data_IF_920016104220
#
_entry.id   IF_920016104220
#
_cell.length_a   1.000
_cell.length_b   1.000
_cell.length_c   1.000
_cell.angle_alpha   90.00
_cell.angle_beta   90.00
_cell.angle_gamma   90.00
#
_symmetry.space_group_name_H-M   'P 1'
#
loop_
_entity.id
_entity.type
_entity.pdbx_description
1 polymer ?
#
# COMPACT_ATOMS: atom_id res chain seq x y z
N UNK A 1 -11.42 36.82 0.99
CA UNK A 1 -11.66 38.00 2.04
C UNK A 1 -12.12 37.95 3.30
N UNK A 2 -10.92 37.09 4.56
CA UNK A 2 -11.10 37.93 5.73
C UNK A 2 -9.72 37.73 6.76
N UNK A 3 -8.77 38.47 6.30
CA UNK A 3 -7.53 38.23 7.07
C UNK A 3 -8.19 38.40 8.77
N UNK A 4 -8.18 38.09 9.15
CA UNK A 4 -7.87 38.23 10.63
C UNK A 4 -6.17 38.34 11.68
N UNK A 5 -5.66 39.44 11.01
CA UNK A 5 -4.59 39.93 11.84
C UNK A 5 -4.39 39.97 13.80
N UNK A 6 -3.58 39.63 14.35
CA UNK A 6 -3.72 39.51 15.63
C UNK A 6 -1.70 39.47 15.82
N UNK A 7 -1.95 40.75 16.62
CA UNK A 7 -0.69 41.47 16.54
C UNK A 7 -0.41 40.79 18.33
N UNK A 8 0.34 40.47 18.36
CA UNK A 8 0.60 39.90 20.13
C UNK A 8 2.39 40.09 20.48
N UNK A 9 2.03 41.57 20.78
CA UNK A 9 4.12 41.99 21.29
C UNK A 9 4.01 41.73 22.66
N UNK A 10 5.09 40.66 22.46
CA UNK A 10 5.69 40.35 24.31
C UNK A 10 6.77 40.67 24.37
N UNK A 11 6.98 41.16 25.55
CA UNK A 11 8.27 41.70 25.99
C UNK A 11 9.80 41.00 26.02
N UNK A 12 10.62 41.26 25.69
CA UNK A 12 11.93 40.69 25.76
C UNK A 12 12.31 41.31 27.35
N UNK A 13 12.30 40.23 28.27
CA UNK A 13 13.25 40.07 29.50
C UNK A 13 14.33 39.65 29.08
N UNK A 14 15.96 40.57 29.27
CA UNK A 14 16.99 40.16 28.94
C UNK A 14 17.59 39.43 30.59
N UNK A 15 17.60 38.19 30.70
CA UNK A 15 18.32 37.85 31.81
C UNK A 15 19.56 37.16 31.85
N UNK A 16 20.37 37.57 32.13
CA UNK A 16 22.04 37.15 32.33
C UNK A 16 22.00 35.89 32.76
N UNK A 17 21.89 34.85 31.92
CA UNK A 17 22.36 33.27 32.48
C UNK A 17 23.94 33.33 32.49
N UNK A 18 24.49 33.46 33.45
CA UNK A 18 25.83 33.55 33.82
C UNK A 18 26.19 31.75 33.48
N UNK A 19 26.85 31.73 32.81
CA UNK A 19 27.24 30.10 32.59
C UNK A 19 27.66 28.93 33.59
N UNK A 20 27.06 27.84 33.54
CA UNK A 20 27.27 26.72 34.21
C UNK A 20 27.69 25.83 32.82
N UNK A 21 28.96 26.37 32.94
CA UNK A 21 29.72 24.64 32.13
C UNK A 21 30.33 23.76 33.07
N UNK A 22 28.94 23.09 33.72
CA UNK A 22 29.09 21.74 34.05
C UNK A 22 29.10 20.70 33.04
N UNK A 23 29.66 19.65 33.03
CA UNK A 23 30.05 18.37 32.31
C UNK A 23 28.55 17.38 33.07
N UNK A 24 27.51 17.98 32.47
CA UNK A 24 26.27 17.04 32.65
C UNK A 24 27.05 16.08 31.50
N UNK A 25 27.30 14.93 32.09
CA UNK A 25 27.58 14.06 31.40
C UNK A 25 26.18 13.34 30.56
N UNK A 26 26.05 13.41 29.34
CA UNK A 26 24.66 13.09 28.47
C UNK A 26 24.53 11.69 29.16
N UNK A 27 24.04 11.67 30.11
CA UNK A 27 23.53 9.98 30.78
C UNK A 27 22.57 9.96 30.26
N UNK A 28 22.53 8.41 29.88
CA UNK A 28 21.25 7.62 29.08
C UNK A 28 20.01 8.16 30.09
N UNK A 29 18.49 8.40 29.30
CA UNK A 29 17.90 8.35 30.35
C UNK A 29 16.15 7.46 29.72
N UNK A 30 15.39 6.88 30.53
CA UNK A 30 13.80 6.35 29.96
C UNK A 30 13.59 6.75 28.25
N UNK A 31 13.17 6.23 27.53
CA UNK A 31 12.90 6.62 26.23
C UNK A 31 13.87 7.34 25.23
N UNK A 32 15.59 7.15 25.63
CA UNK A 32 16.67 6.87 24.42
C UNK A 32 16.75 6.26 24.05
N UNK A 33 16.79 6.41 22.55
CA UNK A 33 16.98 5.43 21.57
C UNK A 33 18.45 4.84 21.03
N UNK A 34 18.84 4.04 21.33
CA UNK A 34 20.69 4.27 21.16
C UNK A 34 20.85 3.28 19.82
N UNK A 35 21.58 3.84 18.62
CA UNK A 35 21.64 2.54 17.61
C UNK A 35 22.53 2.04 17.48
N UNK A 36 22.41 0.43 17.12
CA UNK A 36 23.13 -0.48 17.53
C UNK A 36 24.39 -0.04 16.26
N UNK A 37 25.86 -1.33 16.68
CA UNK A 37 26.64 -0.91 15.98
C UNK A 37 26.67 -1.36 14.70
N UNK A 38 25.91 -2.72 14.30
CA UNK A 38 25.61 -3.02 12.97
C UNK A 38 23.49 -3.23 13.09
N UNK A 39 23.49 -3.05 11.32
CA UNK A 39 22.16 -3.58 11.04
C UNK A 39 21.79 -5.25 11.46
N UNK A 40 20.92 -5.27 11.69
CA UNK A 40 20.39 -6.60 12.04
C UNK A 40 21.14 -7.25 13.15
N UNK A 41 21.37 -6.69 14.14
CA UNK A 41 22.21 -6.97 15.38
C UNK A 41 21.29 -8.15 16.12
N UNK A 42 20.35 -8.08 16.53
CA UNK A 42 19.67 -9.17 17.34
C UNK A 42 18.54 -9.90 16.26
N UNK A 43 19.23 -10.84 15.70
CA UNK A 43 18.86 -11.92 14.82
C UNK A 43 18.24 -13.43 15.54
N UNK A 44 19.06 -13.39 16.79
CA UNK A 44 18.69 -14.37 17.48
C UNK A 44 17.19 -13.64 18.44
N UNK A 45 16.57 -12.94 18.49
CA UNK A 45 15.45 -12.51 19.69
C UNK A 45 14.40 -13.48 18.87
N UNK A 46 13.17 -12.91 19.62
CA UNK A 46 11.44 -13.33 19.25
C UNK A 46 11.23 -12.26 18.07
N UNK A 47 10.99 -13.24 17.19
CA UNK A 47 10.06 -12.50 15.50
C UNK A 47 8.62 -12.47 15.68
N UNK A 48 8.52 -10.90 14.80
CA UNK A 48 6.86 -11.16 14.73
C UNK A 48 6.80 -10.31 13.52
N UNK A 49 5.74 -10.47 12.48
CA UNK A 49 5.49 -9.62 11.52
C UNK A 49 4.46 -8.71 11.81
N UNK A 50 4.45 -7.59 11.97
CA UNK A 50 3.14 -6.85 11.56
C UNK A 50 2.62 -6.36 10.27
N UNK A 51 1.43 -6.56 9.73
CA UNK A 51 0.75 -6.12 8.35
C UNK A 51 0.12 -4.91 8.53
N UNK A 52 0.66 -3.98 7.79
CA UNK A 52 0.11 -2.36 8.10
C UNK A 52 -0.24 -2.59 6.24
N UNK A 53 -1.23 -1.17 6.11
CA UNK A 53 -1.73 -0.87 4.64
C UNK A 53 -0.34 -0.99 3.95
N UNK A 54 0.56 -0.07 4.19
CA UNK A 54 1.71 0.77 3.52
C UNK A 54 2.68 -0.61 3.33
N UNK A 55 2.94 -1.63 4.26
CA UNK A 55 4.02 -2.71 4.10
C UNK A 55 3.65 -3.69 5.21
N UNK A 56 5.08 -4.17 5.16
CA UNK A 56 5.17 -5.48 6.75
C UNK A 56 5.95 -4.87 7.43
N UNK A 57 6.17 -4.70 8.77
CA UNK A 57 7.27 -4.14 9.85
C UNK A 57 7.50 -5.83 10.11
N UNK A 58 8.46 -6.25 9.82
CA UNK A 58 9.30 -7.78 10.82
C UNK A 58 9.88 -6.96 12.07
N UNK A 59 9.41 -7.77 12.88
CA UNK A 59 10.62 -6.89 14.17
C UNK A 59 11.40 -8.21 14.93
N UNK A 60 12.16 -8.29 15.63
CA UNK A 60 13.13 -8.82 16.29
C UNK A 60 13.33 -8.20 17.38
N UNK A 61 12.79 -8.99 18.67
CA UNK A 61 13.40 -8.53 20.06
C UNK A 61 13.94 -9.45 20.41
N UNK A 62 15.22 -8.84 21.35
CA UNK A 62 15.81 -9.90 21.98
C UNK A 62 15.80 -9.59 23.39
N UNK A 63 16.11 -10.30 24.16
CA UNK A 63 16.13 -10.29 25.97
C UNK A 63 16.61 -8.84 26.74
N UNK A 64 15.90 -8.32 27.85
CA UNK A 64 16.66 -6.91 27.97
C UNK A 64 18.10 -6.81 28.73
N UNK A 65 18.80 -5.65 28.24
CA UNK A 65 19.68 -5.91 29.30
C UNK A 65 20.58 -4.87 29.75
N UNK A 66 21.17 -4.77 30.83
CA UNK A 66 21.26 -3.76 32.22
C UNK A 66 22.90 -2.85 30.67
N UNK A 67 23.18 -3.22 30.26
CA UNK A 67 24.39 -2.51 28.89
C UNK A 67 24.49 -2.72 28.08
N UNK A 68 25.00 -1.76 27.11
CA UNK A 68 25.67 -2.10 26.11
C UNK A 68 27.39 -1.88 25.57
N UNK A 69 28.18 -3.05 25.12
CA UNK A 69 29.36 -2.25 25.06
C UNK A 69 29.72 -1.33 23.88
N UNK A 70 30.69 -0.84 23.60
CA UNK A 70 31.64 0.07 22.76
C UNK A 70 31.49 -0.54 21.69
N UNK A 71 31.34 -2.03 21.26
CA UNK A 71 31.33 -2.96 20.33
C UNK A 71 30.26 -3.34 19.81
N UNK A 72 29.17 -2.34 20.43
CA UNK A 72 27.50 -3.00 20.24
C UNK A 72 26.69 -1.91 19.92
N UNK A 73 27.03 -0.84 20.06
CA UNK A 73 26.42 0.48 19.81
C UNK A 73 27.37 1.17 18.81
N UNK A 74 26.76 1.90 17.60
CA UNK A 74 27.06 2.95 16.57
C UNK A 74 28.19 4.21 16.86
N UNK A 75 27.86 4.68 18.37
CA UNK A 75 28.49 6.10 19.01
C UNK A 75 30.03 5.17 19.58
N UNK A 76 30.33 3.90 19.64
CA UNK A 76 31.56 3.08 20.42
C UNK A 76 31.64 4.07 21.56
N UNK A 77 30.76 3.77 22.07
CA UNK A 77 30.52 4.29 23.70
C UNK A 77 29.95 2.74 24.65
N UNK A 78 30.40 2.67 25.50
CA UNK A 78 29.53 1.60 26.60
C UNK A 78 28.55 2.74 26.78
N UNK A 79 27.09 1.99 27.00
CA UNK A 79 26.21 2.44 27.03
C UNK A 79 25.07 1.72 28.59
N UNK A 80 25.13 2.46 29.88
CA UNK A 80 24.77 1.66 30.58
C UNK A 80 23.16 2.28 30.30
N UNK A 81 22.01 1.25 31.24
CA UNK A 81 20.96 2.07 31.79
C UNK A 81 20.92 2.04 32.86
N UNK A 82 19.68 3.33 33.21
CA UNK A 82 19.71 4.18 34.77
C UNK A 82 19.25 3.15 35.35
N UNK A 83 19.41 3.45 36.92
CA UNK A 83 18.78 2.84 38.02
C UNK A 83 17.16 2.43 37.87
N UNK A 84 17.40 0.83 37.84
CA UNK A 84 16.04 0.92 37.59
C UNK A 84 15.31 0.81 36.59
N UNK A 85 16.04 0.42 35.15
CA UNK A 85 15.98 0.76 33.60
C UNK A 85 16.57 -0.55 33.01
N UNK A 86 16.06 -0.57 31.75
CA UNK A 86 17.06 -1.94 31.19
C UNK A 86 16.88 -1.69 29.84
N UNK A 87 18.11 -1.84 29.20
CA UNK A 87 17.70 -1.35 27.75
C UNK A 87 17.23 -2.77 26.86
N UNK A 88 16.23 -1.99 26.07
CA UNK A 88 15.38 -3.54 25.04
C UNK A 88 15.77 -3.63 23.84
N UNK A 89 16.35 -4.48 23.23
CA UNK A 89 17.25 -4.43 22.27
C UNK A 89 16.50 -5.24 20.89
N UNK A 90 16.24 -3.91 19.95
CA UNK A 90 15.02 -4.25 18.53
C UNK A 90 15.86 -4.23 17.89
N UNK A 91 15.68 -5.37 16.55
CA UNK A 91 15.64 -4.86 15.03
C UNK A 91 14.52 -5.02 14.45
N UNK A 92 13.93 -3.74 13.51
CA UNK A 92 13.09 -3.62 12.55
C UNK A 92 13.18 -3.90 11.14
N UNK A 93 12.72 -4.27 10.54
CA UNK A 93 13.19 -4.32 8.92
C UNK A 93 11.29 -4.06 8.22
N UNK A 94 11.24 -2.69 7.86
CA UNK A 94 10.12 -2.14 7.05
C UNK A 94 10.33 -2.92 5.63
N UNK A 95 9.46 -3.65 5.06
CA UNK A 95 9.16 -4.27 3.80
C UNK A 95 8.05 -3.36 3.48
N UNK A 96 7.60 -2.14 2.47
CA UNK A 96 7.06 -1.67 1.58
C UNK A 96 6.59 -2.83 0.86
N UNK A 97 5.06 -2.73 0.58
CA UNK A 97 4.87 -4.01 0.25
C UNK A 97 4.83 -3.85 -2.21
N UNK A 98 6.28 -4.66 -2.12
CA UNK A 98 7.31 -4.69 -2.98
C UNK A 98 6.54 -4.77 -4.39
N UNK A 99 5.38 -4.97 -4.23
CA UNK A 99 4.26 -5.56 -5.25
C UNK A 99 3.37 -4.14 -5.45
N UNK A 100 4.09 -3.08 -6.32
CA UNK A 100 3.01 -2.11 -7.25
C UNK A 100 1.98 -2.53 -7.39
N UNK A 101 1.13 -3.42 -6.71
CA UNK A 101 0.17 -3.79 -7.32
C UNK A 101 -1.03 -3.33 -6.07
N UNK A 102 -0.58 -3.48 -5.06
CA UNK A 102 -1.48 -3.12 -3.37
C UNK A 102 -1.11 -1.32 -3.20
N UNK A 103 -0.41 -0.61 -3.54
CA UNK A 103 0.44 -0.07 -2.89
C UNK A 103 -0.39 1.20 -3.55
N UNK A 104 -0.77 1.37 -4.89
CA UNK A 104 -1.88 2.03 -5.38
C UNK A 104 -2.91 1.95 -4.83
N UNK A 105 -3.59 0.94 -4.13
CA UNK A 105 -5.18 0.78 -3.68
C UNK A 105 -4.88 1.31 -2.50
N UNK A 106 -4.21 1.82 -1.29
CA UNK A 106 -4.30 1.84 0.03
C UNK A 106 -4.48 3.54 -0.27
N UNK A 107 -3.35 3.96 -1.39
CA UNK A 107 -3.88 5.73 -1.66
C UNK A 107 -3.64 6.48 -0.38
N UNK A 108 -2.56 5.89 0.42
CA UNK A 108 -2.08 7.54 1.81
C UNK A 108 -0.62 7.14 2.04
N UNK A 109 -0.35 8.70 2.39
CA UNK A 109 1.27 8.77 2.76
C UNK A 109 1.25 9.02 4.29
N UNK A 110 0.30 8.09 4.96
CA UNK A 110 0.74 8.35 6.44
C UNK A 110 1.79 7.55 6.73
N UNK A 111 2.22 7.37 8.29
CA UNK A 111 3.72 6.83 8.57
C UNK A 111 2.80 6.09 9.98
N UNK A 112 3.03 4.76 10.44
CA UNK A 112 2.44 4.42 11.02
C UNK A 112 3.54 4.95 12.64
N UNK A 113 2.64 4.70 13.60
CA UNK A 113 2.97 5.54 15.16
C UNK A 113 3.44 4.01 16.07
N UNK A 114 4.69 4.14 16.20
CA UNK A 114 5.38 3.13 16.84
C UNK A 114 5.37 3.88 18.33
N UNK A 115 4.93 3.08 19.56
CA UNK A 115 5.22 3.25 20.30
C UNK A 115 6.09 1.91 21.06
N UNK A 116 6.92 1.50 21.87
CA UNK A 116 7.24 0.89 22.87
C UNK A 116 6.53 1.10 24.10
N UNK A 117 5.35 -0.43 25.35
CA UNK A 117 4.98 -0.13 25.97
C UNK A 117 5.57 -1.01 27.29
N UNK A 118 5.94 -0.24 28.11
CA UNK A 118 6.69 -1.25 29.18
C UNK A 118 6.34 -0.84 30.82
N UNK A 119 5.36 -1.88 31.42
CA UNK A 119 4.95 -1.35 32.79
C UNK A 119 3.97 -0.58 32.57
N UNK A 120 3.02 -0.06 31.79
CA UNK A 120 1.97 0.89 31.64
C UNK A 120 2.80 2.43 30.76
N UNK A 121 4.33 2.49 30.72
CA UNK A 121 4.60 3.50 30.38
C UNK A 121 4.86 3.89 28.71
N UNK A 122 4.71 4.31 27.50
CA UNK A 122 5.03 4.32 26.39
C UNK A 122 5.97 5.02 26.10
N UNK A 123 7.08 4.81 24.76
CA UNK A 123 8.36 5.32 24.50
C UNK A 123 8.10 5.45 22.96
N UNK A 124 7.62 6.74 22.58
CA UNK A 124 8.13 7.26 21.16
C UNK A 124 8.95 6.61 20.21
N UNK A 125 9.06 5.37 19.24
CA UNK A 125 10.44 5.50 18.72
C UNK A 125 10.16 5.82 17.03
N UNK A 126 11.22 6.21 16.46
CA UNK A 126 11.34 7.11 15.12
C UNK A 126 10.69 5.78 14.22
N UNK A 127 9.55 6.62 13.39
CA UNK A 127 9.33 5.69 12.14
C UNK A 127 10.44 4.76 11.72
N UNK A 128 10.09 3.86 10.91
CA UNK A 128 10.97 2.83 9.68
C UNK A 128 11.15 3.70 8.50
N UNK A 129 12.68 3.54 8.45
CA UNK A 129 12.98 4.31 6.95
C UNK A 129 12.33 3.44 6.02
N UNK A 130 11.12 4.13 4.94
CA UNK A 130 10.95 3.36 3.66
C UNK A 130 12.47 3.64 2.78
N UNK A 131 13.14 3.72 2.84
CA UNK A 131 14.01 3.55 1.77
C UNK A 131 15.36 2.62 2.46
N UNK A 132 15.22 2.06 3.61
CA UNK A 132 16.30 0.92 4.00
C UNK A 132 15.85 -0.67 3.78
N UNK A 133 16.59 -1.13 2.71
CA UNK A 133 16.62 -2.16 2.77
C UNK A 133 16.99 -3.76 3.74
N UNK A 134 17.95 -2.94 4.39
CA UNK A 134 18.38 -3.58 5.88
C UNK A 134 17.51 -3.22 7.01
N UNK A 135 17.80 -4.49 7.78
CA UNK A 135 16.78 -3.95 8.92
C UNK A 135 17.77 -3.11 10.32
N UNK A 136 16.84 -2.05 10.63
CA UNK A 136 17.70 -1.01 11.38
C UNK A 136 17.89 -1.68 13.08
N UNK A 137 18.80 -1.69 13.73
CA UNK A 137 18.77 -2.23 15.04
C UNK A 137 19.27 -1.20 16.00
N UNK A 138 18.63 -1.12 17.19
CA UNK A 138 18.68 -0.30 18.40
C UNK A 138 18.53 -0.88 19.48
N UNK A 139 18.49 0.01 20.78
CA UNK A 139 17.92 -0.72 21.80
C UNK A 139 17.02 0.95 22.51
N UNK A 140 16.51 0.87 23.39
CA UNK A 140 15.19 0.90 23.60
C UNK A 140 15.80 0.97 24.91
N UNK A 141 15.88 2.08 26.01
CA UNK A 141 15.80 2.81 27.13
C UNK A 141 14.03 2.37 27.90
N UNK A 142 14.42 1.73 28.77
CA UNK A 142 12.47 1.49 29.55
C UNK A 142 12.76 1.41 30.78
N UNK A 143 11.85 1.76 31.60
CA UNK A 143 11.82 2.17 32.82
C UNK A 143 11.16 0.55 33.21
N UNK A 144 11.79 -0.22 34.17
CA UNK A 144 11.49 -1.09 34.77
C UNK A 144 12.52 -2.48 34.56
N UNK A 145 11.87 -3.83 34.89
CA UNK A 145 13.20 -4.88 34.12
C UNK A 145 12.75 -5.18 32.41
N UNK A 146 12.06 -4.61 31.74
CA UNK A 146 11.46 -5.23 30.38
C UNK A 146 11.15 -5.98 30.04
N UNK A 147 10.44 -6.55 31.26
CA UNK A 147 10.21 -8.38 30.55
C UNK A 147 8.97 -8.33 30.19
N UNK A 148 7.82 -7.81 30.47
CA UNK A 148 6.40 -6.92 29.95
C UNK A 148 6.14 -6.12 29.29
N UNK A 149 6.71 -6.17 27.67
CA UNK A 149 7.13 -5.38 26.65
C UNK A 149 6.10 -5.14 25.40
N UNK A 150 5.32 -4.40 25.15
CA UNK A 150 4.58 -4.56 24.29
C UNK A 150 4.73 -3.27 23.02
N UNK A 151 4.67 -3.77 21.47
CA UNK A 151 4.74 -3.22 20.17
C UNK A 151 3.56 -2.45 20.14
N UNK A 152 3.52 -1.51 19.88
CA UNK A 152 2.38 -0.50 19.76
C UNK A 152 2.42 0.15 18.21
N UNK A 153 1.45 -0.17 17.55
CA UNK A 153 1.72 0.45 15.87
C UNK A 153 0.29 0.82 15.56
N UNK A 154 -0.02 2.48 15.61
CA UNK A 154 -1.20 2.73 15.21
C UNK A 154 -1.00 3.31 13.59
N UNK A 155 -1.66 3.22 12.69
CA UNK A 155 -2.11 3.36 11.22
C UNK A 155 -3.43 3.99 11.22
N UNK A 156 -3.60 5.06 10.92
CA UNK A 156 -4.65 5.68 11.24
C UNK A 156 -5.78 5.50 11.86
N UNK A 157 -5.91 5.49 12.86
CA UNK A 157 -6.37 5.13 14.34
C UNK A 157 -6.56 3.96 14.52
N UNK A 158 -6.19 2.68 14.38
CA UNK A 158 -6.22 1.44 14.74
C UNK A 158 -4.51 1.23 14.92
N UNK A 159 -5.13 0.40 16.65
CA UNK A 159 -4.02 0.05 16.80
C UNK A 159 -3.51 -1.57 16.67
N UNK A 160 -2.68 -1.65 16.54
CA UNK A 160 -1.59 -3.53 16.42
C UNK A 160 -1.05 -3.48 17.67
N UNK A 161 -0.84 -4.54 18.48
CA UNK A 161 -0.19 -4.77 19.71
C UNK A 161 0.84 -5.95 19.43
N UNK A 162 1.87 -6.06 19.33
CA UNK A 162 3.11 -7.38 19.39
C UNK A 162 3.58 -7.39 20.85
N UNK A 163 3.20 -8.80 21.49
CA UNK A 163 3.92 -8.78 22.94
C UNK A 163 5.22 -9.46 22.02
N UNK A 164 6.47 -8.63 22.75
CA UNK A 164 7.35 -9.00 21.90
C UNK A 164 8.69 -10.13 22.82
N UNK A 165 7.53 -10.60 23.92
CA UNK A 165 8.41 -11.91 24.54
C UNK A 165 8.13 -13.45 23.62
N UNK A 166 6.79 -13.31 23.21
CA UNK A 166 6.24 -14.73 22.71
C UNK A 166 6.45 -14.60 20.62
N UNK A 167 6.28 -12.78 20.84
CA UNK A 167 5.73 -12.97 19.15
C UNK A 167 4.47 -12.73 18.33
N UNK A 168 3.74 -12.79 19.67
CA UNK A 168 1.92 -12.86 19.53
C UNK A 168 1.93 -11.31 19.13
N UNK A 169 0.49 -11.31 17.96
CA UNK A 169 0.54 -10.24 17.18
C UNK A 169 -0.97 -10.21 17.45
N UNK A 170 -1.84 -8.91 18.34
CA UNK A 170 -3.16 -8.55 18.34
C UNK A 170 -3.67 -7.48 17.07
N UNK A 171 -3.69 -8.03 15.74
CA UNK A 171 -3.92 -7.37 14.73
C UNK A 171 -4.90 -6.81 14.59
N UNK A 172 -5.98 -6.76 15.41
CA UNK A 172 -7.68 -6.11 15.40
C UNK A 172 -8.05 -5.44 14.69
N UNK A 173 -8.52 -4.47 14.24
CA UNK A 173 -9.19 -3.97 12.66
C UNK A 173 -8.40 -4.36 12.22
N UNK A 174 -6.81 -4.53 11.79
CA UNK A 174 -6.23 -4.75 10.63
C UNK A 174 -6.26 -6.42 10.09
N UNK A 175 -6.57 -7.41 10.97
CA UNK A 175 -6.21 -8.71 10.81
C UNK A 175 -7.08 -9.31 9.63
N UNK A 176 -7.65 -8.43 8.28
CA UNK A 176 -7.92 -8.59 7.29
C UNK A 176 -6.78 -8.83 6.56
N UNK A 177 -5.90 -7.81 6.59
CA UNK A 177 -4.28 -7.78 5.80
C UNK A 177 -3.85 -8.89 5.96
N UNK A 178 -3.56 -9.44 7.22
CA UNK A 178 -3.00 -10.67 7.06
C UNK A 178 -3.69 -11.70 6.11
N UNK A 179 -4.74 -11.90 5.59
CA UNK A 179 -5.59 -12.94 4.77
C UNK A 179 -5.13 -13.00 3.16
N UNK A 180 -4.14 -12.19 2.76
CA UNK A 180 -4.44 -11.30 1.78
C UNK A 180 -3.16 -12.23 1.08
N UNK A 181 -3.59 -13.22 0.60
CA UNK A 181 -2.43 -14.42 -0.85
C UNK A 181 -2.20 -13.87 -1.28
N UNK A 182 -0.55 -13.83 -2.21
CA UNK A 182 0.02 -13.58 -2.97
C UNK A 182 -0.45 -14.07 -4.18
N UNK A 183 -1.35 -15.21 -4.39
CA UNK A 183 -1.81 -15.90 -5.35
C UNK A 183 -2.93 -14.80 -6.17
N UNK A 184 -3.94 -14.01 -5.30
CA UNK A 184 -4.69 -12.99 -5.91
C UNK A 184 -4.03 -12.13 -6.26
N UNK A 185 -3.10 -11.53 -5.83
CA UNK A 185 -1.94 -10.63 -6.63
C UNK A 185 -1.99 -10.83 -7.60
N UNK A 186 -1.67 -12.16 -8.39
CA UNK A 186 -1.14 -12.24 -9.91
C UNK A 186 -1.99 -11.72 -11.14
N UNK A 187 -1.85 -11.44 -11.66
CA UNK A 187 -2.51 -11.27 -13.19
C UNK A 187 -3.27 -12.07 -13.73
N UNK A 188 -4.66 -12.43 -13.99
CA UNK A 188 -5.34 -13.22 -15.00
C UNK A 188 -6.01 -12.94 -15.91
N UNK A 189 -6.00 -13.53 -17.23
CA UNK A 189 -6.90 -12.91 -18.04
C UNK A 189 -8.24 -13.14 -17.62
N UNK A 190 -9.04 -11.91 -18.25
CA UNK A 190 -10.46 -11.67 -18.02
C UNK A 190 -11.25 -13.11 -19.10
N UNK A 191 -11.75 -13.66 -18.27
CA UNK A 191 -12.78 -14.90 -19.05
C UNK A 191 -12.99 -14.67 -20.17
N UNK A 192 -13.06 -15.81 -21.22
CA UNK A 192 -13.21 -15.73 -22.89
C UNK A 192 -12.82 -14.09 -23.47
N UNK A 193 -11.83 -13.58 -23.46
CA UNK A 193 -10.91 -12.38 -24.75
C UNK A 193 -11.68 -11.77 -25.80
N UNK A 194 -11.67 -13.59 -26.41
CA UNK A 194 -12.51 -13.54 -27.71
C UNK A 194 -13.80 -13.42 -28.05
N UNK A 195 -14.70 -13.42 -26.95
CA UNK A 195 -16.00 -12.99 -27.13
C UNK A 195 -17.01 -11.06 -26.74
N UNK A 196 -15.85 -10.34 -26.22
CA UNK A 196 -16.02 -9.13 -26.02
C UNK A 196 -16.50 -8.47 -27.05
N UNK A 197 -16.13 -8.60 -28.20
CA UNK A 197 -16.49 -7.80 -29.79
C UNK A 197 -17.24 -9.00 -30.92
N UNK A 198 -18.14 -8.57 -31.36
CA UNK A 198 -18.79 -8.95 -32.65
C UNK A 198 -17.41 -8.76 -33.46
N UNK A 199 -16.92 -10.46 -33.64
CA UNK A 199 -15.91 -10.24 -34.82
C UNK A 199 -16.68 -11.11 -36.29
N UNK A 200 -17.43 -11.28 -36.48
CA UNK A 200 -18.05 -11.92 -37.92
C UNK A 200 -17.80 -10.81 -38.79
N UNK A 201 -17.26 -9.17 -39.03
CA UNK A 201 -16.80 -8.85 -39.84
C UNK A 201 -15.64 -7.58 -39.52
N UNK A 202 -15.12 -7.95 -38.02
CA UNK A 202 -13.53 -7.59 -37.64
C UNK A 202 -12.76 -8.53 -37.16
N UNK A 203 -11.59 -8.55 -37.43
CA UNK A 203 -10.55 -8.71 -36.10
C UNK A 203 -10.09 -7.96 -35.01
N UNK A 204 -9.95 -8.65 -34.31
CA UNK A 204 -9.72 -7.45 -33.01
C UNK A 204 -8.50 -8.29 -32.02
N UNK A 205 -7.55 -7.20 -31.58
CA UNK A 205 -6.57 -7.63 -31.04
C UNK A 205 -6.63 -7.30 -29.97
N UNK A 206 -7.32 -7.52 -28.42
CA UNK A 206 -7.75 -6.88 -27.26
C UNK A 206 -7.89 -7.99 -26.15
N UNK A 207 -6.81 -6.90 -25.66
CA UNK A 207 -6.33 -7.75 -24.38
C UNK A 207 -7.40 -7.76 -22.73
N UNK A 208 -7.50 -8.42 -21.87
CA UNK A 208 -8.09 -7.58 -20.19
C UNK A 208 -7.42 -8.45 -19.51
N UNK A 209 -6.96 -8.02 -18.25
CA UNK A 209 -6.42 -8.96 -17.54
C UNK A 209 -7.43 -8.44 -16.02
N UNK A 210 -7.16 -9.01 -15.02
CA UNK A 210 -7.33 -8.84 -13.60
C UNK A 210 -6.39 -9.33 -12.45
N UNK A 211 -6.54 -8.56 -11.92
CA UNK A 211 -5.65 -8.40 -10.21
C UNK A 211 -6.78 -8.75 -9.01
N UNK A 212 -6.21 -9.68 -8.77
CA UNK A 212 -7.75 -9.78 -7.35
C UNK A 212 -8.83 -11.03 -7.85
N UNK A 213 -10.19 -10.72 -7.34
CA UNK A 213 -10.50 -9.96 -5.88
C UNK A 213 -9.24 -10.16 -4.65
N UNK A 214 -9.21 -9.26 -3.88
CA UNK A 214 -8.77 -8.92 -2.61
C UNK A 214 -9.37 -7.88 -1.56
N UNK A 215 -9.95 -8.95 -0.68
CA UNK A 215 -10.93 -8.31 0.79
C UNK A 215 -9.77 -7.88 1.49
N UNK A 216 -9.95 -6.32 1.30
CA UNK A 216 -9.20 -5.61 2.57
C UNK A 216 -9.59 -5.04 3.76
N UNK A 217 -9.72 -4.71 4.74
CA UNK A 217 -10.43 -3.04 5.80
C UNK A 217 -9.76 -2.27 5.37
N UNK A 218 -8.71 -1.99 4.54
CA UNK A 218 -8.24 -0.39 4.64
C UNK A 218 -8.15 -0.74 2.53
N UNK A 219 -8.16 0.49 2.30
CA UNK A 219 -8.63 0.87 0.74
C UNK A 219 -8.52 2.74 0.75
N UNK A 220 -8.19 3.38 -0.12
CA UNK A 220 -8.76 5.10 -0.68
C UNK A 220 -8.53 5.48 0.63
N UNK A 221 -7.32 5.63 1.45
CA UNK A 221 -7.02 6.65 2.35
C UNK A 221 -8.03 5.51 3.68
N UNK A 222 -8.56 4.55 3.80
CA UNK A 222 -9.40 4.74 4.94
C UNK A 222 -9.65 3.59 4.95
N UNK A 223 -10.05 2.85 6.41
CA UNK A 223 -10.28 1.98 7.04
C UNK A 223 -11.77 1.56 6.85
N UNK A 224 -12.28 1.06 6.52
CA UNK A 224 -13.86 0.21 6.21
C UNK A 224 -14.63 0.07 7.41
N UNK A 225 -16.02 0.70 6.94
CA UNK A 225 -16.92 0.65 8.44
C UNK A 225 -17.19 -0.87 8.28
N UNK A 226 -17.69 -0.75 10.23
CA UNK A 226 -17.80 -2.08 10.90
C UNK A 226 -18.66 -2.92 10.45
N UNK A 227 -18.33 -4.08 10.05
CA UNK A 227 -18.85 -5.05 9.54
C UNK A 227 -18.83 -5.39 8.10
N UNK A 228 -18.18 -4.43 7.52
CA UNK A 228 -17.87 -4.36 5.92
C UNK A 228 -16.24 -4.39 5.79
N UNK A 229 -15.75 -4.10 4.48
CA UNK A 229 -14.46 -4.70 3.81
C UNK A 229 -14.49 -3.90 2.34
N UNK A 230 -13.45 -3.58 2.22
CA UNK A 230 -12.91 -3.61 0.92
C UNK A 230 -13.08 -4.69 -0.09
N UNK A 231 -13.60 -4.61 -1.08
CA UNK A 231 -12.90 -5.74 -2.14
C UNK A 231 -12.50 -4.86 -3.52
N UNK A 232 -11.27 -4.86 -3.42
CA UNK A 232 -10.10 -4.52 -4.20
C UNK A 232 -9.93 -5.24 -5.89
N UNK A 233 -10.06 -4.66 -6.47
CA UNK A 233 -9.21 -5.83 -7.68
C UNK A 233 -8.81 -4.64 -8.80
N UNK A 234 -7.90 -5.03 -9.59
CA UNK A 234 -7.20 -3.83 -10.56
C UNK A 234 -7.69 -4.63 -12.06
N UNK A 235 -8.61 -3.98 -12.87
CA UNK A 235 -8.73 -3.91 -14.10
C UNK A 235 -8.27 -3.63 -15.10
N UNK A 236 -8.00 -4.34 -16.10
CA UNK A 236 -7.00 -4.05 -17.49
C UNK A 236 -7.36 -4.02 -18.57
N UNK A 237 -7.75 -3.26 -19.46
CA UNK A 237 -8.34 -3.42 -20.92
C UNK A 237 -7.56 -2.47 -22.08
N UNK A 238 -7.14 -3.20 -23.23
CA UNK A 238 -6.24 -3.08 -24.03
C UNK A 238 -6.41 -3.13 -25.41
N UNK A 239 -6.80 -2.19 -25.93
CA UNK A 239 -7.47 -2.36 -27.16
C UNK A 239 -6.01 -2.30 -28.67
N UNK A 240 -5.79 -3.04 -29.28
CA UNK A 240 -4.03 -2.97 -29.66
C UNK A 240 -4.34 -2.56 -31.27
N UNK A 241 -5.55 -3.23 -31.75
CA UNK A 241 -5.88 -3.36 -33.25
C UNK A 241 -7.43 -3.59 -33.91
N UNK A 242 -7.90 -2.84 -34.18
CA UNK A 242 -9.47 -2.60 -34.59
C UNK A 242 -9.41 -3.07 -35.94
N UNK A 243 -9.45 -3.98 -36.96
CA UNK A 243 -9.51 -4.24 -38.44
C UNK A 243 -10.90 -4.72 -39.02
N UNK A 244 -11.91 -3.97 -39.70
CA UNK A 244 -13.06 -4.09 -40.12
C UNK A 244 -12.76 -4.49 -41.52
N UNK A 245 -13.77 -5.75 -42.23
CA UNK A 245 -13.69 -6.54 -43.42
C UNK A 245 -15.01 -5.98 -43.78
N UNK A 246 -14.97 -5.99 -45.54
CA UNK A 246 -16.51 -5.88 -46.02
C UNK A 246 -16.73 -6.97 -46.58
N UNK A 247 -15.92 -8.07 -46.43
CA UNK A 247 -16.18 -9.53 -46.72
C UNK A 247 -15.89 -9.71 -48.71
N UNK A 248 -15.33 -8.82 -48.89
CA UNK A 248 -15.49 -8.76 -50.80
C UNK A 248 -14.03 -8.39 -50.60
N UNK A 249 -13.27 -8.72 -50.19
CA UNK A 249 -11.28 -8.33 -49.93
C UNK A 249 -10.79 -6.87 -49.86
N UNK A 250 -12.06 -6.26 -49.04
CA UNK A 250 -11.78 -4.96 -48.61
C UNK A 250 -11.24 -4.61 -46.79
N UNK A 251 -10.66 -4.11 -46.57
CA UNK A 251 -10.47 -3.82 -44.92
C UNK A 251 -9.72 -2.73 -44.31
N UNK A 252 -10.13 -1.96 -42.88
CA UNK A 252 -10.20 -1.12 -42.56
C UNK A 252 -9.42 -1.06 -41.44
N UNK A 253 -8.27 -0.87 -41.26
CA UNK A 253 -7.09 -0.70 -40.01
C UNK A 253 -7.74 0.25 -39.29
N UNK A 254 -8.34 0.13 -37.83
CA UNK A 254 -8.39 1.58 -37.06
C UNK A 254 -7.66 1.25 -36.09
N UNK A 255 -7.23 2.62 -35.40
CA UNK A 255 -6.61 2.79 -34.25
C UNK A 255 -7.12 3.22 -32.88
N UNK A 256 -7.39 2.75 -32.24
CA UNK A 256 -8.05 3.89 -30.53
C UNK A 256 -7.43 4.96 -30.43
N UNK A 257 -8.31 5.89 -30.27
CA UNK A 257 -8.10 7.23 -29.87
C UNK A 257 -8.76 7.60 -28.63
N UNK A 258 -9.60 7.13 -28.03
CA UNK A 258 -10.22 6.98 -26.36
C UNK A 258 -10.78 5.88 -25.91
N UNK A 259 -10.58 5.79 -24.51
CA UNK A 259 -11.42 4.84 -24.29
C UNK A 259 -12.25 4.98 -22.74
N UNK A 260 -13.72 4.55 -22.72
CA UNK A 260 -14.25 4.64 -21.29
C UNK A 260 -14.78 3.13 -21.23
N UNK A 261 -14.45 2.77 -19.85
CA UNK A 261 -15.16 1.45 -19.09
C UNK A 261 -15.31 2.35 -17.87
N UNK A 262 -16.86 1.30 -17.79
CA UNK A 262 -17.67 1.29 -16.96
C UNK A 262 -17.84 0.02 -16.14
N UNK A 263 -17.57 -0.29 -14.32
CA UNK A 263 -16.94 -1.34 -14.06
C UNK A 263 -18.49 -1.15 -12.95
N UNK A 264 -19.15 -2.53 -12.83
CA UNK A 264 -20.19 -2.64 -11.55
C UNK A 264 -20.13 -3.81 -11.15
N UNK A 265 -20.47 -4.48 -9.84
CA UNK A 265 -19.94 -5.51 -8.65
C UNK A 265 -21.60 -5.33 -8.40
N UNK A 266 -22.57 -6.33 -8.78
CA UNK A 266 -24.07 -6.78 -8.61
C UNK A 266 -24.64 -5.70 -8.84
N UNK A 267 -24.20 -4.97 -9.89
CA UNK A 267 -25.08 -3.35 -10.06
C UNK A 267 -24.58 -2.37 -9.58
N UNK A 268 -23.78 -2.17 -8.76
CA UNK A 268 -23.08 -1.44 -7.77
C UNK A 268 -21.56 -0.81 -8.65
N UNK A 269 -21.75 0.53 -8.42
CA UNK A 269 -20.80 1.19 -8.66
C UNK A 269 -19.65 0.95 -8.22
N UNK A 270 -18.14 1.17 -8.55
CA UNK A 270 -16.98 1.06 -7.10
C UNK A 270 -17.03 2.62 -6.36
N UNK A 271 -16.59 2.70 -5.60
CA UNK A 271 -16.89 3.89 -4.34
C UNK A 271 -15.57 4.10 -4.11
N UNK A 272 -14.92 3.70 -4.76
CA UNK A 272 -13.46 4.94 -5.48
C UNK A 272 -12.88 3.76 -6.49
N UNK A 273 -12.12 4.93 -7.23
CA UNK A 273 -11.30 4.04 -8.41
C UNK A 273 -9.91 4.96 -8.52
N UNK A 274 -8.77 4.54 -8.13
CA UNK A 274 -7.65 4.74 -8.59
C UNK A 274 -7.12 4.47 -9.40
N UNK A 275 -6.38 5.38 -10.15
CA UNK A 275 -5.53 5.18 -11.17
C UNK A 275 -3.71 4.27 -10.84
N UNK A 276 -3.09 3.62 -11.58
CA UNK A 276 -2.28 2.55 -11.61
C UNK A 276 -0.97 3.70 -11.47
N UNK A 277 -1.05 4.72 -11.76
CA UNK A 277 0.16 5.75 -12.34
C UNK A 277 1.26 5.17 -13.42
N UNK A 278 1.04 3.97 -13.67
CA UNK A 278 1.63 3.51 -15.35
C UNK A 278 1.72 4.67 -16.39
N UNK A 279 0.51 5.07 -16.17
CA UNK A 279 0.52 5.76 -17.80
C UNK A 279 -0.41 5.00 -18.61
N UNK A 280 -1.08 3.65 -18.22
CA UNK A 280 -1.62 3.08 -19.08
C UNK A 280 -3.19 3.30 -19.14
N UNK A 281 -3.35 4.33 -18.45
CA UNK A 281 -4.70 4.99 -18.28
C UNK A 281 -4.73 5.86 -19.48
N UNK A 282 -3.01 6.26 -19.91
CA UNK A 282 -3.50 7.23 -21.32
C UNK A 282 -3.78 6.78 -22.55
N UNK A 283 -4.48 7.45 -23.50
CA UNK A 283 -4.88 7.01 -25.08
C UNK A 283 -4.61 7.96 -26.07
N UNK A 284 -3.69 7.88 -26.81
CA UNK A 284 -2.65 6.87 -26.71
C UNK A 284 -2.11 6.40 -25.48
N UNK A 285 -1.34 5.71 -26.12
CA UNK A 285 -0.54 5.34 -24.89
C UNK A 285 1.12 5.90 -25.76
N UNK A 286 2.11 6.62 -25.27
CA UNK A 286 2.74 7.64 -26.65
C UNK A 286 3.80 6.24 -27.03
N UNK A 287 4.42 5.27 -26.00
CA UNK A 287 5.26 4.31 -26.56
C UNK A 287 4.60 3.02 -27.58
N UNK A 288 3.45 2.49 -27.62
CA UNK A 288 2.58 1.74 -28.33
C UNK A 288 1.46 1.74 -29.55
N UNK A 289 1.33 3.11 -28.85
CA UNK A 289 0.04 3.15 -30.31
C UNK A 289 -0.64 2.13 -29.97
N UNK A 290 -1.32 2.78 -28.70
CA UNK A 290 -2.98 1.31 -27.95
C UNK A 290 -3.10 2.63 -27.02
N UNK A 291 -4.43 1.78 -27.17
CA UNK A 291 -5.17 2.66 -26.12
C UNK A 291 -5.38 1.72 -24.75
N UNK A 292 -5.02 1.50 -23.64
CA UNK A 292 -5.18 1.10 -22.13
C UNK A 292 -6.26 1.57 -21.53
N UNK A 293 -6.72 0.95 -20.40
CA UNK A 293 -7.69 1.55 -19.20
C UNK A 293 -6.84 0.56 -18.21
N UNK A 294 -6.61 1.37 -17.29
CA UNK A 294 -6.12 0.30 -15.85
C UNK A 294 -6.21 1.00 -14.57
N UNK A 295 -7.05 0.68 -13.70
CA UNK A 295 -7.46 1.17 -12.63
C UNK A 295 -7.86 -0.25 -11.30
N UNK A 296 -7.44 0.58 -10.02
CA UNK A 296 -7.71 0.17 -8.95
C UNK A 296 -9.49 0.59 -8.58
N UNK A 297 -10.08 -0.80 -8.87
CA UNK A 297 -11.82 -0.55 -8.21
C UNK A 297 -11.97 -0.80 -7.21
N UNK A 298 -12.59 0.00 -6.16
CA UNK A 298 -12.72 -0.25 -4.76
C UNK A 298 -14.06 -0.36 -4.37
N UNK A 299 -14.83 -1.42 -3.96
CA UNK A 299 -16.34 -1.94 -3.66
C UNK A 299 -16.33 -2.06 -2.47
N UNK A 300 -17.06 -1.36 -1.45
CA UNK A 300 -17.92 -1.93 -0.48
C UNK A 300 -18.64 -3.26 -0.36
N UNK A 301 -17.66 -4.32 0.39
CA UNK A 301 -19.20 -5.25 0.61
C UNK A 301 -19.33 -5.77 1.99
N UNK A 302 -19.93 -6.61 2.51
CA UNK A 302 -20.81 -6.83 3.62
C UNK A 302 -19.44 -8.29 4.05
N UNK A 303 -18.68 -7.79 5.00
CA UNK A 303 -18.21 -8.77 5.53
C UNK A 303 -18.52 -10.46 5.68
N UNK A 304 -19.62 -10.97 5.37
CA UNK A 304 -20.17 -11.44 6.02
C UNK A 304 -20.84 -12.92 5.05
N UNK A 305 -20.77 -11.83 3.69
CA UNK A 305 -21.21 -12.00 2.14
C UNK A 305 -20.47 -11.52 1.10
N UNK A 306 -18.80 -11.84 1.02
CA UNK A 306 -17.72 -11.18 0.91
C UNK A 306 -17.97 -11.42 -0.72
N UNK A 307 -18.13 -12.51 -0.95
CA UNK A 307 -18.29 -13.17 -2.52
C UNK A 307 -19.49 -13.00 -3.24
N UNK A 308 -19.27 -11.17 -3.42
CA UNK A 308 -20.18 -10.81 -4.40
C UNK A 308 -20.26 -11.21 -5.98
N UNK A 309 -21.68 -10.76 -6.68
CA UNK A 309 -21.50 -11.42 -7.98
C UNK A 309 -20.80 -10.92 -8.67
N UNK A 310 -20.67 -11.54 -9.95
CA UNK A 310 -20.05 -11.25 -11.15
C UNK A 310 -19.62 -9.53 -11.50
N UNK A 311 -18.38 -9.27 -11.74
CA UNK A 311 -18.07 -7.93 -12.14
C UNK A 311 -18.68 -8.01 -13.51
N UNK A 312 -19.71 -7.14 -13.76
CA UNK A 312 -20.12 -6.48 -15.37
C UNK A 312 -19.09 -5.42 -15.54
N UNK A 313 -18.47 -5.96 -16.26
CA UNK A 313 -17.74 -4.79 -17.54
C UNK A 313 -18.38 -3.89 -18.40
N UNK A 314 -18.52 -2.87 -18.90
CA UNK A 314 -18.78 -2.27 -20.17
C UNK A 314 -17.69 -1.30 -20.74
N UNK A 315 -17.22 -1.85 -21.69
CA UNK A 315 -15.99 -1.32 -22.23
C UNK A 315 -16.41 -0.11 -23.72
N UNK A 316 -15.83 0.74 -23.66
CA UNK A 316 -16.36 1.81 -25.11
C UNK A 316 -15.13 2.35 -25.82
N UNK A 317 -14.81 1.88 -27.06
CA UNK A 317 -13.13 2.87 -27.87
C UNK A 317 -14.06 3.28 -28.75
N UNK A 318 -13.34 5.04 -28.91
CA UNK A 318 -13.56 5.76 -30.08
C UNK A 318 -12.57 5.66 -30.95
N UNK A 319 -12.54 5.27 -32.12
CA UNK A 319 -11.44 4.61 -33.27
C UNK A 319 -11.29 5.59 -34.31
N UNK A 320 -9.96 5.84 -34.56
CA UNK A 320 -10.06 6.54 -35.85
C UNK A 320 -9.37 6.22 -37.32
N UNK A 321 -9.89 6.09 -38.13
CA UNK A 321 -8.94 5.12 -39.32
C UNK A 321 -7.58 5.43 -39.89
N UNK A 322 -7.17 3.88 -39.14
CA UNK A 322 -5.39 4.45 -39.66
C UNK A 322 -5.32 3.91 -41.33
N UNK A 323 -5.21 3.23 -41.88
CA UNK A 323 -5.94 2.48 -43.18
C UNK A 323 -7.29 2.09 -43.47
N UNK A 324 -7.37 2.09 -44.93
CA UNK A 324 -7.91 1.54 -45.52
C UNK A 324 -7.75 0.78 -47.10
N UNK A 325 -7.94 -0.60 -47.30
CA UNK A 325 -7.20 -1.27 -48.59
C UNK A 325 -8.89 -2.08 -49.19
N UNK A 326 -8.47 -1.88 -50.23
CA UNK A 326 -9.35 -3.04 -51.63
C UNK A 326 -10.30 -2.25 -51.92
N UNK A 327 -10.88 -1.34 -52.22
CA UNK A 327 -12.16 -0.32 -52.80
C UNK A 327 -12.72 -0.10 -51.08
N UNK A 328 -12.51 -0.47 -50.21
CA UNK A 328 -13.45 -0.41 -48.89
C UNK A 328 -13.00 1.22 -48.84
N UNK A 329 -14.57 1.95 -48.23
CA UNK A 329 -14.81 3.25 -48.30
C UNK A 329 -15.10 3.48 -46.99
N UNK A 330 -13.97 2.54 -45.54
CA UNK A 330 -14.83 3.04 -44.23
C UNK A 330 -15.11 4.31 -43.73
N UNK A 331 -15.70 4.70 -43.02
CA UNK A 331 -15.11 5.65 -42.06
C UNK A 331 -14.59 6.31 -41.25
N UNK A 332 -14.13 7.61 -41.09
CA UNK A 332 -12.95 8.04 -40.47
C UNK A 332 -12.39 7.60 -39.24
N UNK A 333 -13.94 7.43 -38.50
CA UNK A 333 -14.40 7.45 -36.84
C UNK A 333 -15.30 6.32 -36.85
N UNK A 334 -14.69 5.85 -36.05
CA UNK A 334 -15.91 4.13 -35.12
C UNK A 334 -16.15 4.65 -34.26
N UNK A 335 -17.26 3.50 -33.41
CA UNK A 335 -17.33 3.36 -31.87
C UNK A 335 -17.58 1.61 -32.04
N UNK A 336 -16.61 1.08 -30.97
CA UNK A 336 -17.05 -0.08 -30.81
C UNK A 336 -16.99 -0.42 -29.24
N UNK A 337 -18.11 -0.97 -28.78
CA UNK A 337 -18.81 -1.24 -27.49
C UNK A 337 -18.68 -2.80 -27.19
N UNK A 338 -18.49 -3.36 -26.17
CA UNK A 338 -18.18 -4.50 -25.60
C UNK A 338 -18.75 -4.71 -23.99
N UNK A 339 -19.25 -5.58 -23.51
CA UNK A 339 -20.03 -5.97 -22.42
C UNK A 339 -20.06 -7.28 -22.01
N UNK A 340 -18.86 -7.75 -21.05
CA UNK A 340 -18.50 -8.82 -20.53
C UNK A 340 -19.22 -8.80 -18.84
N UNK A 341 -19.39 -10.08 -18.38
CA UNK A 341 -19.33 -10.40 -17.12
C UNK A 341 -18.42 -11.37 -16.40
N UNK A 342 -17.14 -10.88 -15.84
CA UNK A 342 -16.13 -10.94 -15.27
C UNK A 342 -16.74 -12.23 -14.00
N UNK A 343 -16.19 -13.85 -13.61
CA UNK A 343 -16.61 -14.22 -12.69
C UNK A 343 -14.95 -14.01 -11.74
N UNK A 344 -15.12 -13.39 -10.94
CA UNK A 344 -14.34 -12.91 -9.79
C UNK A 344 -13.86 -14.58 -8.94
N UNK A 345 -15.08 -15.70 -8.21
CA UNK A 345 -15.18 -16.35 -7.75
C UNK A 345 -15.18 -17.81 -8.35
N UNK A 346 -14.49 -18.72 -7.97
CA UNK A 346 -14.30 -20.56 -8.52
C UNK A 346 -15.28 -20.50 -7.25
N UNK A 347 -16.76 -21.21 -7.88
CA UNK A 347 -17.10 -22.15 -6.82
C UNK A 347 -16.92 -23.22 -6.84
#
# INVERSE_FOLDING_TARGET
>A
MRARAVTGMTLLLLSPLLASCGDDEDTTKPGDVIRAQVDDQFKKGTEATVVLPTGRLLITAAEPVDSAGSDETRARENVEAPSGAVLVPITWQYDPWASNRLDGVFDTDDTPIIDLVSEGEAYRLPPPDDGSEAGESFYVVVDGDGTDRTLELEFDGVVQSVDLKNGDVEAGGAQGLYDIADKRLKPEPCDDAGKWFDTKLATVEFGCDIVGPVLTPYAGGEWAPDGRLFMVLTLSTELRSYTLTNGLGGAARYAAGTVKVKATLDGSTPVSSVSNDDGTDACPIPASAVCGWSKHLIFEVPAKDSEQGPLTTEVSYGLVLGSAFGEFDPPNRQKVDAEEEIKLWEK
#
